data_IF_581829405069
#
_entry.id   IF_581829405069
#
_cell.length_a   1.000
_cell.length_b   1.000
_cell.length_c   1.000
_cell.angle_alpha   90.00
_cell.angle_beta   90.00
_cell.angle_gamma   90.00
#
_symmetry.space_group_name_H-M   'P 1'
#
loop_
_entity.id
_entity.type
_entity.pdbx_description
1 polymer ?
#
# COMPACT_ATOMS: atom_id res chain seq x y z
N UNK A 1 -14.20 -7.71 8.93
CA UNK A 1 -13.33 -8.42 9.85
C UNK A 1 -12.99 -7.16 11.13
N UNK A 2 -12.97 -7.20 12.17
CA UNK A 2 -12.32 -6.07 13.30
C UNK A 2 -10.98 -5.96 13.32
N UNK A 3 -10.43 -4.29 13.17
CA UNK A 3 -9.24 -4.46 13.42
C UNK A 3 -8.32 -4.88 14.63
N UNK A 4 -9.01 -5.28 15.71
CA UNK A 4 -7.97 -5.99 16.92
C UNK A 4 -7.79 -7.75 16.07
N UNK A 5 -9.01 -7.93 15.65
CA UNK A 5 -8.34 -9.46 15.45
C UNK A 5 -7.99 -9.85 14.25
N UNK A 6 -7.48 -8.78 13.64
CA UNK A 6 -6.51 -8.38 12.02
C UNK A 6 -5.29 -8.28 12.76
N UNK A 7 -5.26 -7.30 13.83
CA UNK A 7 -3.92 -6.88 14.55
C UNK A 7 -3.17 -8.18 15.30
N UNK A 8 -4.07 -9.04 15.74
CA UNK A 8 -4.02 -10.45 16.49
C UNK A 8 -3.22 -11.17 15.33
N UNK A 9 -3.86 -11.80 14.27
CA UNK A 9 -3.86 -12.85 13.47
C UNK A 9 -3.35 -12.68 12.10
N UNK A 10 -3.58 -11.31 11.75
CA UNK A 10 -2.76 -10.70 10.10
C UNK A 10 -1.68 -9.97 10.63
N UNK A 11 -1.22 -9.89 11.76
CA UNK A 11 0.50 -9.29 11.87
C UNK A 11 1.35 -10.07 11.90
N UNK A 12 2.16 -10.74 10.81
CA UNK A 12 3.05 -12.00 11.37
C UNK A 12 4.05 -11.45 12.71
N UNK A 13 4.78 -12.43 13.26
CA UNK A 13 5.72 -12.51 14.29
C UNK A 13 7.29 -11.32 13.64
N UNK A 14 7.12 -11.52 12.59
CA UNK A 14 8.52 -10.51 12.13
C UNK A 14 7.97 -9.10 11.90
N UNK A 15 6.87 -8.83 10.84
CA UNK A 15 6.32 -7.77 10.89
C UNK A 15 5.91 -6.79 12.02
N UNK A 16 5.40 -7.57 13.52
CA UNK A 16 5.62 -7.34 14.86
C UNK A 16 7.15 -6.84 15.24
N UNK A 17 8.25 -7.22 14.82
CA UNK A 17 8.93 -7.43 15.43
C UNK A 17 10.45 -5.97 14.78
N UNK A 18 9.84 -6.13 13.53
CA UNK A 18 10.44 -5.13 12.33
C UNK A 18 9.44 -3.42 12.85
N UNK A 19 8.42 -3.39 13.02
CA UNK A 19 8.09 -1.98 12.71
C UNK A 19 6.64 -2.01 14.12
N UNK A 20 6.44 -2.64 14.89
CA UNK A 20 5.28 -2.01 15.98
C UNK A 20 6.18 -2.40 17.45
N UNK A 21 8.19 -2.90 17.64
CA UNK A 21 7.87 -2.78 19.00
C UNK A 21 7.15 -4.11 19.95
N UNK A 22 6.92 -4.61 18.62
CA UNK A 22 5.79 -5.84 19.69
C UNK A 22 4.75 -5.67 20.26
N UNK A 23 4.02 -4.02 19.86
CA UNK A 23 2.55 -3.93 20.21
C UNK A 23 1.95 -5.02 19.53
N UNK A 24 1.21 -5.67 20.19
CA UNK A 24 -0.12 -6.53 19.53
C UNK A 24 -1.44 -6.38 19.23
N UNK A 25 -1.78 -4.44 19.05
CA UNK A 25 -2.85 -4.02 19.05
C UNK A 25 -2.29 -3.48 17.85
N UNK A 26 -1.00 -3.30 17.38
CA UNK A 26 -1.01 -2.23 15.73
C UNK A 26 -0.82 -3.05 14.82
N UNK A 27 -1.97 -2.60 14.10
CA UNK A 27 -2.01 -3.35 12.68
C UNK A 27 -0.92 -2.86 11.43
N UNK A 28 -0.25 -3.71 11.17
CA UNK A 28 1.02 -4.06 9.85
C UNK A 28 0.14 -4.19 8.57
N UNK A 29 -0.07 -2.99 7.81
CA UNK A 29 -0.79 -3.45 6.29
C UNK A 29 0.51 -2.90 5.35
N UNK A 30 0.32 -3.78 4.24
CA UNK A 30 0.46 -3.59 3.16
C UNK A 30 -0.21 -3.14 2.15
N UNK A 31 0.15 -2.17 1.20
CA UNK A 31 -0.76 -1.33 0.69
C UNK A 31 -0.18 -1.37 -1.27
N UNK A 32 -0.51 -2.09 -1.99
CA UNK A 32 -0.06 -2.17 -3.44
C UNK A 32 -1.25 -2.26 -4.44
N UNK A 33 -0.60 -1.42 -5.32
CA UNK A 33 -0.95 -1.62 -6.48
C UNK A 33 -0.96 -2.84 -7.96
N UNK A 34 -1.81 -3.41 -7.56
CA UNK A 34 -1.55 -4.43 -8.76
C UNK A 34 -2.60 -4.38 -10.12
N UNK A 35 -1.92 -5.08 -11.15
CA UNK A 35 -2.54 -4.68 -12.57
C UNK A 35 -3.82 -6.16 -13.27
N UNK A 36 -5.06 -5.98 -13.51
CA UNK A 36 -5.33 -6.94 -14.33
C UNK A 36 -5.62 -6.33 -15.73
N UNK A 37 -4.89 -7.18 -16.22
CA UNK A 37 -5.13 -7.03 -17.83
C UNK A 37 -6.06 -7.13 -18.82
N UNK A 38 -6.73 -6.30 -19.92
CA UNK A 38 -8.16 -6.43 -20.01
C UNK A 38 -8.10 -6.65 -21.48
N UNK A 39 -9.04 -7.24 -22.22
CA UNK A 39 -9.05 -7.51 -23.72
C UNK A 39 -9.81 -6.12 -24.29
N UNK A 40 -9.35 -6.07 -25.57
CA UNK A 40 -9.48 -4.44 -26.85
C UNK A 40 -11.28 -4.60 -26.21
N UNK A 41 -11.39 -2.74 -25.73
CA UNK A 41 -13.00 -2.73 -25.80
C UNK A 41 -13.17 -1.70 -27.14
N UNK A 42 -14.57 -2.21 -27.99
CA UNK A 42 -14.98 -1.20 -28.64
C UNK A 42 -15.75 0.13 -28.38
N UNK A 43 -15.79 0.36 -26.73
CA UNK A 43 -15.92 1.46 -26.47
C UNK A 43 -14.71 2.29 -26.43
N UNK A 44 -14.28 3.08 -27.22
CA UNK A 44 -13.10 4.37 -27.44
C UNK A 44 -12.36 4.65 -26.35
N UNK A 45 -13.47 5.26 -25.92
CA UNK A 45 -13.33 5.82 -24.07
C UNK A 45 -12.60 5.25 -23.48
N UNK A 46 -13.14 4.36 -23.38
CA UNK A 46 -12.62 3.34 -22.18
C UNK A 46 -11.50 3.11 -22.15
N UNK A 47 -11.07 2.31 -23.81
CA UNK A 47 -9.78 1.48 -24.56
C UNK A 47 -8.82 2.74 -23.82
N UNK A 48 -8.93 4.03 -24.32
CA UNK A 48 -7.84 5.29 -23.57
C UNK A 48 -7.81 5.36 -22.09
N UNK A 49 -8.81 5.16 -21.36
CA UNK A 49 -8.33 5.22 -20.31
C UNK A 49 -8.27 3.93 -19.46
N UNK A 50 -8.34 2.96 -19.85
CA UNK A 50 -7.25 1.64 -19.59
C UNK A 50 -5.62 1.41 -20.27
N UNK A 51 -5.56 2.28 -21.55
CA UNK A 51 -4.61 1.99 -21.82
C UNK A 51 -3.36 2.85 -20.62
N UNK A 52 -2.45 2.03 -20.27
CA UNK A 52 -1.22 2.20 -19.63
C UNK A 52 0.02 2.28 -20.14
N UNK A 53 0.45 3.35 -20.04
CA UNK A 53 2.05 4.58 -21.25
C UNK A 53 3.01 3.37 -20.48
N UNK A 54 3.14 3.31 -19.62
CA UNK A 54 4.12 2.33 -18.76
C UNK A 54 4.16 0.48 -18.96
N UNK A 55 3.11 0.43 -19.10
CA UNK A 55 3.07 -1.18 -19.35
C UNK A 55 2.88 -1.50 -20.63
N UNK A 56 2.24 -0.85 -21.88
CA UNK A 56 2.30 -0.62 -23.21
C UNK A 56 0.93 -1.58 -23.52
N UNK A 57 -0.01 -1.28 -22.61
CA UNK A 57 -0.82 -2.57 -22.71
C UNK A 57 -2.49 -1.99 -22.18
N UNK A 58 -3.26 -2.55 -22.09
CA UNK A 58 -4.95 -2.46 -21.92
C UNK A 58 -4.65 -3.02 -20.37
N UNK A 59 -4.95 -2.70 -19.17
CA UNK A 59 -5.49 -2.94 -18.24
C UNK A 59 -5.89 -2.02 -17.16
N UNK A 60 -6.04 -2.39 -15.77
CA UNK A 60 -7.22 -1.61 -14.87
C UNK A 60 -5.77 -2.17 -13.94
N UNK A 61 -6.51 -1.14 -12.75
CA UNK A 61 -5.75 -1.13 -11.22
C UNK A 61 -6.46 -1.16 -9.97
N UNK A 62 -6.73 -2.37 -9.42
CA UNK A 62 -7.22 -2.71 -7.95
C UNK A 62 -5.83 -2.11 -7.00
N UNK A 63 -6.61 -1.39 -5.99
CA UNK A 63 -5.48 -1.57 -5.01
C UNK A 63 -5.62 -2.41 -3.87
N UNK A 64 -4.86 -2.78 -3.30
CA UNK A 64 -5.30 -4.23 -2.09
C UNK A 64 -4.69 -4.08 -1.29
N UNK A 65 -5.37 -3.78 -0.10
CA UNK A 65 -5.05 -3.53 1.06
C UNK A 65 -4.94 -5.26 1.98
N UNK A 66 -2.95 -5.80 2.79
CA UNK A 66 -2.55 -6.94 3.02
C UNK A 66 -2.63 -6.85 4.28
N UNK A 67 -2.60 -8.05 5.16
CA UNK A 67 -1.63 -8.04 6.25
C UNK A 67 -0.51 -8.90 5.59
N UNK A 68 0.40 -8.57 7.22
CA UNK A 68 1.81 -9.09 6.37
C UNK A 68 1.93 -10.42 5.96
N UNK A 69 1.28 -11.20 6.61
CA UNK A 69 1.19 -12.74 6.19
C UNK A 69 0.24 -12.92 4.82
N UNK A 70 0.08 -11.93 4.24
CA UNK A 70 -0.91 -11.56 2.94
C UNK A 70 -2.57 -12.15 3.03
N UNK A 71 -3.16 -12.24 3.84
CA UNK A 71 -4.59 -12.17 4.06
C UNK A 71 -5.31 -10.42 3.24
N UNK A 72 -5.91 -10.81 2.30
CA UNK A 72 -6.49 -9.78 2.00
C UNK A 72 -7.57 -9.17 2.98
N UNK A 73 -7.45 -7.87 3.21
CA UNK A 73 -8.37 -7.31 4.09
C UNK A 73 -8.86 -6.77 3.16
N UNK A 74 -8.80 -6.13 2.16
CA UNK A 74 -9.80 -5.37 0.87
C UNK A 74 -9.16 -5.48 -0.30
N UNK A 75 -9.73 -5.26 -1.50
CA UNK A 75 -9.34 -4.94 -2.64
C UNK A 75 -10.39 -3.39 -3.07
N UNK A 76 -9.40 -2.82 -3.52
CA UNK A 76 -10.30 -1.33 -4.01
C UNK A 76 -10.50 -0.96 -5.46
N UNK A 77 -11.44 -0.41 -6.24
CA UNK A 77 -10.89 -0.07 -7.39
C UNK A 77 -12.24 -1.10 -8.68
N UNK A 78 -11.88 -1.50 -9.86
CA UNK A 78 -11.01 -1.39 -10.58
C UNK A 78 -10.65 0.00 -10.80
N UNK A 79 -9.37 0.76 -10.61
CA UNK A 79 -8.76 1.86 -10.98
C UNK A 79 -8.36 2.13 -12.78
N UNK A 80 -8.57 2.73 -12.96
CA UNK A 80 -8.27 3.33 -14.92
C UNK A 80 -6.69 3.47 -14.56
N UNK A 81 -6.10 2.99 -15.84
CA UNK A 81 -4.55 3.15 -15.86
C UNK A 81 -4.22 4.47 -16.28
N UNK A 82 -4.91 5.33 -16.67
CA UNK A 82 -4.19 6.42 -17.10
C UNK A 82 -3.18 7.45 -16.04
N UNK A 83 -2.67 8.34 -16.71
CA UNK A 83 -1.82 8.95 -15.62
C UNK A 83 -2.08 9.91 -14.62
N UNK A 84 -3.55 9.94 -14.02
CA UNK A 84 -4.08 10.23 -12.88
C UNK A 84 -4.34 9.64 -11.71
N UNK A 85 -4.05 8.00 -12.00
CA UNK A 85 -4.44 7.06 -11.79
C UNK A 85 -3.18 6.48 -11.24
N UNK A 86 -2.22 7.18 -10.33
CA UNK A 86 -0.90 6.34 -9.76
C UNK A 86 -1.28 6.15 -8.49
N UNK A 87 -0.20 5.18 -7.70
CA UNK A 87 -0.09 4.58 -6.73
C UNK A 87 -0.69 5.11 -5.60
N UNK A 88 0.29 6.79 -5.32
CA UNK A 88 -0.17 8.08 -4.71
C UNK A 88 -1.41 8.48 -4.99
N UNK A 89 -1.53 8.72 -5.58
CA UNK A 89 -3.32 9.77 -6.18
C UNK A 89 -4.28 8.38 -5.32
N UNK A 90 -4.52 7.17 -5.72
CA UNK A 90 -5.06 6.56 -5.61
C UNK A 90 -5.12 6.22 -3.94
N UNK A 91 -4.38 6.35 -3.28
CA UNK A 91 -4.36 6.53 -2.32
C UNK A 91 -4.73 7.68 -1.41
N UNK A 92 -4.42 8.88 -2.04
CA UNK A 92 -5.21 10.08 -1.53
C UNK A 92 -6.31 10.18 -1.67
N UNK A 93 -6.78 9.42 -2.91
CA UNK A 93 -8.42 9.19 -2.81
C UNK A 93 -8.91 8.42 -2.08
N UNK A 94 -8.44 6.97 -2.04
CA UNK A 94 -9.18 6.45 -0.76
C UNK A 94 -9.17 7.18 0.56
N UNK A 95 -8.09 7.29 0.91
CA UNK A 95 -8.48 7.55 2.57
C UNK A 95 -9.00 9.53 2.65
N UNK A 96 -9.14 10.18 1.39
CA UNK A 96 -10.15 11.60 1.57
C UNK A 96 -11.74 10.94 0.99
N UNK A 97 -11.96 10.26 0.77
CA UNK A 97 -13.04 9.91 0.28
C UNK A 97 -13.61 8.73 1.46
N UNK A 98 -12.65 8.39 2.33
CA UNK A 98 -13.02 7.60 3.29
C UNK A 98 -13.84 5.91 2.86
N UNK A 99 -12.80 5.99 1.53
CA UNK A 99 -13.52 4.27 1.09
C UNK A 99 -13.11 2.95 1.85
N UNK A 100 -14.61 2.40 1.83
CA UNK A 100 -14.63 1.48 3.15
C UNK A 100 -14.94 1.63 4.25
N UNK A 101 -15.03 2.62 4.56
CA UNK A 101 -15.00 3.04 5.99
C UNK A 101 -13.55 3.15 6.26
N UNK A 102 -12.29 3.17 5.86
CA UNK A 102 -10.82 2.83 6.09
C UNK A 102 -10.22 3.82 7.57
N UNK A 103 -10.84 4.86 7.06
CA UNK A 103 -10.87 5.80 8.30
C UNK A 103 -11.11 5.80 9.67
N UNK A 104 -11.81 5.12 9.96
CA UNK A 104 -13.00 4.73 11.07
C UNK A 104 -12.07 3.22 11.64
N UNK A 105 -11.76 2.51 10.51
CA UNK A 105 -11.08 1.17 10.55
C UNK A 105 -9.34 0.94 11.51
N UNK A 106 -8.77 2.02 10.65
CA UNK A 106 -7.29 2.50 10.89
C UNK A 106 -7.35 3.20 11.85
N UNK A 107 -6.43 3.02 12.97
CA UNK A 107 -6.07 3.03 13.90
C UNK A 107 -4.92 4.34 13.73
N UNK A 108 -4.57 5.36 14.75
CA UNK A 108 -3.73 5.49 14.86
C UNK A 108 -2.46 4.98 15.64
N UNK A 109 -1.10 4.72 14.82
CA UNK A 109 0.03 4.48 15.16
C UNK A 109 0.27 3.19 14.27
N UNK A 110 -1.27 2.66 13.74
CA UNK A 110 -0.89 1.59 12.65
C UNK A 110 0.00 1.70 11.40
N UNK A 111 0.58 0.77 10.87
CA UNK A 111 1.44 0.87 10.11
C UNK A 111 1.33 0.56 8.55
N UNK A 112 1.38 1.42 7.52
CA UNK A 112 1.10 0.99 6.38
C UNK A 112 2.59 1.27 5.63
N UNK A 113 2.24 -0.40 5.14
CA UNK A 113 4.09 -0.80 4.77
C UNK A 113 3.75 -0.44 2.66
N UNK A 114 4.72 0.16 2.33
CA UNK A 114 3.87 0.66 0.96
C UNK A 114 5.10 0.80 -0.03
N UNK A 115 5.48 0.64 -0.97
CA UNK A 115 6.55 0.88 -2.17
C UNK A 115 7.03 1.84 -2.73
N UNK A 116 8.09 1.85 -3.60
CA UNK A 116 8.55 3.22 -4.22
C UNK A 116 7.48 4.17 -4.71
N UNK A 117 5.74 3.79 -5.54
CA UNK A 117 5.39 4.07 -6.57
C UNK A 117 4.02 5.21 -5.27
N UNK A 118 4.61 4.92 -4.12
CA UNK A 118 3.72 5.86 -2.57
C UNK A 118 4.55 6.52 -2.68
N UNK A 119 5.67 7.48 -2.78
CA UNK A 119 6.81 8.51 -2.40
C UNK A 119 5.56 9.37 -2.32
N UNK A 120 4.97 10.03 -3.36
CA UNK A 120 4.50 11.36 -3.13
C UNK A 120 3.10 11.06 -2.00
N UNK A 121 2.55 9.94 -1.95
CA UNK A 121 1.67 10.09 -0.99
C UNK A 121 2.25 9.54 1.00
N UNK A 122 3.68 9.63 0.76
CA UNK A 122 4.33 9.61 2.03
C UNK A 122 3.87 10.99 2.94
N UNK A 123 4.29 12.16 2.90
CA UNK A 123 3.64 13.17 4.10
C UNK A 123 2.21 13.27 3.81
N UNK A 124 1.20 12.99 3.13
CA UNK A 124 0.00 12.58 3.11
C UNK A 124 -0.83 11.54 4.41
N UNK A 125 0.09 10.32 4.23
CA UNK A 125 0.02 8.93 5.03
C UNK A 125 0.73 9.60 6.64
N UNK A 126 1.72 10.26 6.59
CA UNK A 126 2.42 10.79 7.82
C UNK A 126 0.97 12.03 8.46
N UNK A 127 0.50 12.65 7.71
CA UNK A 127 -0.54 13.38 8.20
C UNK A 127 -1.63 12.71 8.92
N UNK A 128 -1.76 11.44 8.42
CA UNK A 128 -3.10 10.81 9.20
C UNK A 128 -2.69 9.69 10.17
N UNK A 129 -1.22 10.28 11.21
CA UNK A 129 -0.30 9.87 11.93
C UNK A 129 -0.93 8.46 12.21
N UNK A 130 -0.17 7.93 10.74
CA UNK A 130 0.10 6.23 10.02
C UNK A 130 1.67 6.44 10.43
N UNK A 131 2.50 5.35 10.74
CA UNK A 131 3.52 4.52 10.27
C UNK A 131 3.70 4.24 9.23
N UNK A 132 4.20 5.03 7.93
CA UNK A 132 5.10 4.60 6.88
C UNK A 132 6.07 3.80 6.98
N UNK A 133 6.26 2.60 7.46
CA UNK A 133 7.37 1.12 7.12
C UNK A 133 7.44 0.94 5.94
N UNK A 134 8.61 2.46 5.45
CA UNK A 134 9.14 2.58 4.32
C UNK A 134 9.90 0.87 3.77
N UNK A 135 9.07 -0.06 3.60
CA UNK A 135 10.11 -1.20 3.89
C UNK A 135 11.48 -1.30 2.88
N UNK A 136 12.14 -0.29 2.49
CA UNK A 136 13.59 0.15 2.30
C UNK A 136 13.92 1.43 1.25
N UNK A 137 13.11 2.69 2.28
CA UNK A 137 13.71 3.86 1.99
C UNK A 137 15.35 4.54 2.21
N UNK A 138 15.72 3.99 0.85
CA UNK A 138 17.38 4.60 1.01
C UNK A 138 17.51 5.79 1.19
N UNK A 139 17.83 6.70 1.42
CA UNK A 139 17.95 8.15 1.35
C UNK A 139 18.53 7.99 0.31
N UNK A 140 18.41 9.59 -0.18
CA UNK A 140 18.44 9.33 -2.12
C UNK A 140 20.16 9.62 -2.03
N UNK A 141 20.81 8.26 -2.67
CA UNK A 141 22.25 8.89 -2.39
C UNK A 141 22.86 7.22 -2.14
N UNK A 142 21.92 6.35 -1.51
CA UNK A 142 22.66 5.03 -0.13
C UNK A 142 22.21 3.97 -1.29
N UNK A 143 23.11 3.18 -1.72
CA UNK A 143 23.19 1.54 -2.02
C UNK A 143 22.05 0.55 -1.53
N UNK A 144 22.07 -0.11 -2.33
CA UNK A 144 20.59 -0.87 -2.20
C UNK A 144 22.06 -1.72 -0.48
N UNK A 145 21.45 -1.88 0.33
CA UNK A 145 21.50 -3.24 1.13
C UNK A 145 22.01 -4.16 0.83
N UNK A 146 23.86 -4.52 0.79
CA UNK A 146 24.06 -6.14 0.40
C UNK A 146 23.54 -7.11 1.11
N UNK A 147 23.67 -8.50 1.38
CA UNK A 147 22.98 -9.63 1.54
C UNK A 147 23.75 -9.72 3.00
N UNK A 148 24.19 -9.01 3.72
CA UNK A 148 25.18 -9.59 4.89
C UNK A 148 25.09 -9.10 5.87
N UNK A 149 24.43 -7.75 5.82
CA UNK A 149 23.23 -7.17 7.51
C UNK A 149 22.10 -6.89 7.91
N UNK A 150 21.38 -8.16 8.76
CA UNK A 150 20.90 -8.35 9.60
C UNK A 150 20.65 -6.95 10.36
N UNK A 151 19.24 -5.84 10.27
CA UNK A 151 18.63 -5.15 11.08
C UNK A 151 18.42 -5.16 12.24
N UNK A 152 20.09 -5.37 12.92
CA UNK A 152 19.91 -4.94 14.61
C UNK A 152 19.87 -3.44 14.28
N UNK A 153 19.21 -2.61 14.92
CA UNK A 153 19.13 -1.11 15.43
C UNK A 153 19.87 -1.50 16.73
N UNK A 154 20.68 -0.73 17.03
CA UNK A 154 21.11 -0.85 17.92
C UNK A 154 20.23 0.17 19.38
N UNK A 155 19.62 -0.76 20.04
CA UNK A 155 19.15 -0.36 21.41
C UNK A 155 18.15 -1.04 21.96
#
# INVERSE_FOLDING_TARGET
>A
MSHSVFAQSHTTPTAKTLFTGNNEDTAVLILDGTYIYIQKSSYHMFQKKTYSMHKTDLLVKPMIIVGSDGYILSVLGPYYANAHNNDASITKHLFKTNAEDIKQWIKDDDVLVVDRGFRDAQAFLESLNLKSGDALFHQKGTKQHTTGRQILLDL
#
